data_IF_314236691446
#
_entry.id   IF_314236691446
#
_cell.length_a   1.000
_cell.length_b   1.000
_cell.length_c   1.000
_cell.angle_alpha   90.00
_cell.angle_beta   90.00
_cell.angle_gamma   90.00
#
_symmetry.space_group_name_H-M   'P 1'
#
loop_
_entity.id
_entity.type
_entity.pdbx_description
1 polymer ?
#
# COMPACT_ATOMS: atom_id res chain seq x y z
N UNK A 1 3.16 7.33 -24.48
CA UNK A 1 4.34 8.29 -23.98
C UNK A 1 6.13 8.04 -23.87
N UNK A 2 6.51 6.97 -23.37
CA UNK A 2 7.75 6.61 -23.36
C UNK A 2 8.13 5.80 -24.82
N UNK A 3 7.05 4.64 -25.12
CA UNK A 3 7.22 3.67 -26.04
C UNK A 3 7.14 4.42 -27.63
N UNK A 4 5.73 5.55 -26.88
CA UNK A 4 5.45 6.44 -28.36
C UNK A 4 6.66 7.36 -28.60
N UNK A 5 7.49 8.16 -27.83
CA UNK A 5 8.57 8.96 -27.94
C UNK A 5 9.36 7.75 -28.79
N UNK A 6 10.00 6.73 -28.28
CA UNK A 6 10.94 5.61 -28.82
C UNK A 6 10.49 5.07 -30.26
N UNK A 7 8.97 5.02 -30.40
CA UNK A 7 8.91 5.25 -31.72
C UNK A 7 8.63 6.16 -32.96
N UNK A 8 8.47 7.30 -32.49
CA UNK A 8 9.05 8.28 -33.12
C UNK A 8 10.26 8.73 -33.43
N UNK A 9 11.38 8.36 -32.38
CA UNK A 9 12.93 8.45 -32.49
C UNK A 9 13.16 7.28 -33.31
N UNK A 10 12.77 5.94 -33.82
CA UNK A 10 13.20 4.93 -34.61
C UNK A 10 12.73 5.25 -36.16
N UNK A 11 11.49 5.96 -35.94
CA UNK A 11 10.56 6.04 -37.53
C UNK A 11 11.65 7.46 -37.82
N UNK A 12 12.18 8.50 -37.20
CA UNK A 12 12.08 9.56 -37.70
C UNK A 12 14.20 9.11 -38.05
N UNK A 13 14.71 7.90 -37.53
CA UNK A 13 16.12 7.59 -37.87
C UNK A 13 16.27 7.07 -39.09
N UNK A 14 15.14 5.83 -39.28
CA UNK A 14 14.64 5.33 -40.45
C UNK A 14 14.12 6.39 -42.09
N UNK A 15 13.46 7.18 -41.54
CA UNK A 15 13.09 8.29 -42.50
C UNK A 15 14.54 9.26 -43.00
N UNK A 16 15.31 9.31 -41.70
CA UNK A 16 16.40 10.01 -42.09
C UNK A 16 17.70 9.55 -43.17
N UNK A 17 17.85 7.93 -42.49
CA UNK A 17 18.47 7.09 -43.47
C UNK A 17 18.37 6.58 -44.27
N UNK A 18 17.28 7.20 -44.70
CA UNK A 18 16.40 7.12 -46.32
C UNK A 18 16.52 7.81 -47.17
N UNK A 19 17.12 9.41 -46.28
CA UNK A 19 16.93 10.22 -47.14
C UNK A 19 15.42 10.96 -47.16
N UNK A 20 14.64 10.74 -47.32
CA UNK A 20 13.13 11.09 -47.26
C UNK A 20 12.50 12.08 -46.45
N UNK A 21 13.98 12.76 -45.58
CA UNK A 21 13.44 13.59 -43.97
C UNK A 21 14.93 14.43 -43.99
N UNK A 22 14.77 15.71 -44.65
CA UNK A 22 15.54 16.82 -44.86
C UNK A 22 16.19 17.04 -43.25
N UNK A 23 17.71 16.87 -43.74
CA UNK A 23 18.46 16.78 -42.57
C UNK A 23 18.38 17.51 -40.82
N UNK A 24 17.93 18.94 -41.41
CA UNK A 24 17.33 19.88 -39.92
C UNK A 24 16.35 18.80 -39.34
N UNK A 25 15.03 18.60 -40.06
CA UNK A 25 13.52 18.08 -39.97
C UNK A 25 13.79 16.40 -39.08
N UNK A 26 14.57 15.82 -39.41
CA UNK A 26 15.14 14.36 -39.24
C UNK A 26 16.02 14.64 -37.79
N UNK A 27 16.89 15.53 -37.61
CA UNK A 27 17.50 15.72 -36.37
C UNK A 27 16.96 16.60 -35.21
N UNK A 28 16.46 17.25 -35.70
CA UNK A 28 15.53 17.92 -34.23
C UNK A 28 14.32 16.75 -33.98
N UNK A 29 14.01 15.85 -35.38
CA UNK A 29 12.58 15.20 -34.36
C UNK A 29 13.35 13.81 -33.40
N UNK A 30 14.44 14.04 -33.64
CA UNK A 30 15.27 13.02 -32.75
C UNK A 30 15.83 13.62 -31.94
N UNK A 31 16.25 14.93 -31.47
CA UNK A 31 16.68 15.18 -30.32
C UNK A 31 15.60 16.11 -29.35
N UNK A 32 13.94 16.17 -30.04
CA UNK A 32 13.55 16.47 -29.04
C UNK A 32 12.66 15.36 -28.53
N UNK A 33 12.60 13.93 -29.29
CA UNK A 33 11.78 12.96 -28.74
C UNK A 33 13.01 12.47 -28.04
N UNK A 34 14.19 12.27 -28.34
CA UNK A 34 15.08 12.03 -26.88
C UNK A 34 14.98 12.72 -25.45
N UNK A 35 15.24 14.01 -25.74
CA UNK A 35 14.68 15.13 -25.03
C UNK A 35 13.73 15.07 -24.21
N UNK A 36 12.86 14.69 -24.52
CA UNK A 36 11.43 14.50 -23.93
C UNK A 36 11.56 12.98 -23.02
N UNK A 37 12.31 11.80 -23.59
CA UNK A 37 12.21 10.88 -23.14
C UNK A 37 13.52 10.73 -21.92
N UNK A 38 14.92 11.48 -21.66
CA UNK A 38 15.55 11.98 -20.77
C UNK A 38 15.01 13.02 -19.95
N UNK A 39 13.98 13.77 -20.28
CA UNK A 39 13.31 14.95 -19.13
C UNK A 39 12.58 13.87 -18.85
N UNK A 40 11.71 13.33 -19.33
CA UNK A 40 10.71 11.92 -18.33
C UNK A 40 11.11 11.47 -17.25
N UNK A 41 11.98 10.65 -17.71
CA UNK A 41 13.02 10.34 -16.65
C UNK A 41 13.99 10.98 -15.68
N UNK A 42 14.41 11.74 -15.91
CA UNK A 42 15.15 12.99 -15.23
C UNK A 42 13.96 13.02 -13.53
N UNK A 43 12.67 13.59 -14.49
CA UNK A 43 11.36 13.87 -13.29
C UNK A 43 10.94 13.08 -12.60
N UNK A 44 10.96 11.63 -13.12
CA UNK A 44 10.48 10.43 -12.66
C UNK A 44 11.17 10.26 -10.94
N UNK A 45 13.02 10.61 -11.05
CA UNK A 45 14.32 9.86 -10.34
C UNK A 45 13.78 11.32 -9.68
N UNK A 46 13.62 12.42 -9.92
CA UNK A 46 13.84 13.80 -8.74
C UNK A 46 12.87 13.40 -8.11
N UNK A 47 11.10 13.37 -8.36
CA UNK A 47 10.01 12.91 -7.22
C UNK A 47 10.39 11.60 -6.52
N UNK A 48 11.01 11.06 -6.94
CA UNK A 48 11.63 9.54 -6.18
C UNK A 48 12.60 9.56 -5.21
N UNK A 49 13.27 10.66 -5.55
CA UNK A 49 14.30 11.14 -4.82
C UNK A 49 13.85 12.54 -3.49
N UNK A 50 13.13 13.28 -3.73
CA UNK A 50 12.22 14.19 -2.86
C UNK A 50 11.24 13.12 -1.76
N UNK A 51 10.58 12.02 -2.15
CA UNK A 51 10.24 11.27 -1.36
C UNK A 51 10.87 10.49 -0.18
N UNK A 52 12.26 10.70 -1.28
CA UNK A 52 13.04 9.58 -0.06
C UNK A 52 13.87 10.61 0.68
N UNK A 53 14.34 11.83 1.01
CA UNK A 53 14.79 12.97 1.57
C UNK A 53 13.72 13.39 2.42
N UNK A 54 12.35 13.58 1.73
CA UNK A 54 11.33 13.61 3.03
C UNK A 54 10.98 12.93 4.24
N UNK A 55 10.97 11.44 3.61
CA UNK A 55 11.01 10.27 4.22
C UNK A 55 12.16 10.19 5.37
N UNK A 56 13.63 10.80 5.31
CA UNK A 56 14.93 10.35 5.71
C UNK A 56 14.51 11.43 6.84
N UNK A 57 13.98 12.70 6.59
CA UNK A 57 13.98 14.00 7.71
C UNK A 57 12.80 13.67 8.68
N UNK A 58 11.73 13.01 8.15
CA UNK A 58 10.34 12.52 8.67
C UNK A 58 10.85 11.20 9.73
N UNK A 59 12.11 10.55 9.37
CA UNK A 59 12.51 9.43 10.21
C UNK A 59 11.66 8.05 9.86
N UNK A 60 10.84 8.12 8.63
CA UNK A 60 9.70 7.02 8.12
C UNK A 60 10.56 5.71 8.17
N UNK A 61 10.02 4.93 8.37
CA UNK A 61 9.99 3.48 7.84
C UNK A 61 9.42 3.07 6.32
N UNK A 62 8.60 3.93 6.02
CA UNK A 62 8.14 3.99 4.54
C UNK A 62 7.85 5.61 4.23
N UNK A 63 7.88 5.73 2.94
CA UNK A 63 7.11 6.81 2.06
C UNK A 63 7.04 6.85 1.02
N UNK A 64 5.80 7.14 0.45
CA UNK A 64 5.14 7.14 -0.60
C UNK A 64 4.18 7.99 -1.66
N UNK A 65 3.89 8.11 -2.85
CA UNK A 65 2.97 9.33 -2.89
C UNK A 65 2.23 8.31 -3.74
N UNK A 66 0.77 8.85 -2.80
CA UNK A 66 -0.74 8.60 -3.76
C UNK A 66 -1.62 9.27 -4.20
N UNK A 67 -2.92 9.36 -5.11
CA UNK A 67 -3.97 10.29 -5.30
C UNK A 67 -4.67 10.17 -4.25
N UNK A 68 -5.20 11.19 -3.60
CA UNK A 68 -6.29 11.00 -2.97
C UNK A 68 -7.56 10.91 -4.24
N UNK A 69 -8.51 9.75 -3.53
CA UNK A 69 -10.01 9.54 -4.05
C UNK A 69 -11.10 9.82 -3.23
N UNK A 70 -11.33 9.88 -2.14
CA UNK A 70 -12.67 10.23 -0.77
C UNK A 70 -11.62 10.72 0.37
N UNK A 71 -12.44 11.05 1.37
CA UNK A 71 -12.45 11.23 2.76
C UNK A 71 -11.45 11.58 3.16
N UNK A 72 -10.91 12.86 3.20
CA UNK A 72 -10.03 14.10 3.55
C UNK A 72 -10.61 15.42 2.95
N UNK A 73 -10.01 16.69 3.47
CA UNK A 73 -11.26 17.62 2.54
C UNK A 73 -10.23 17.92 1.71
N UNK A 74 -9.23 17.35 1.14
CA UNK A 74 -8.19 17.41 -0.30
C UNK A 74 -9.02 16.96 -0.98
N UNK A 75 -8.72 17.55 -2.35
CA UNK A 75 -9.72 17.33 -3.71
C UNK A 75 -9.82 15.63 -4.28
N UNK A 76 -11.02 14.88 -4.68
CA UNK A 76 -10.39 13.89 -5.57
C UNK A 76 -9.64 14.08 -6.43
N UNK A 77 -8.56 13.82 -6.28
CA UNK A 77 -7.89 13.80 -7.90
C UNK A 77 -6.14 14.32 -7.17
N UNK A 78 -6.27 15.18 -5.83
CA UNK A 78 -4.56 15.50 -5.08
C UNK A 78 -3.87 14.55 -5.62
N UNK A 79 -2.32 14.95 -5.78
CA UNK A 79 -1.64 14.25 -5.04
C UNK A 79 -1.21 14.29 -3.28
N UNK A 80 -0.87 13.00 -2.27
CA UNK A 80 -1.03 13.42 -1.42
C UNK A 80 0.18 12.40 -0.96
N UNK A 81 1.38 12.90 0.07
CA UNK A 81 2.49 11.65 0.54
C UNK A 81 1.89 11.15 1.62
N UNK A 82 2.41 10.45 1.53
CA UNK A 82 1.71 9.31 3.01
C UNK A 82 3.55 9.09 3.42
N UNK A 83 3.87 8.79 4.97
CA UNK A 83 4.74 8.31 5.53
C UNK A 83 4.44 7.69 6.41
N UNK A 84 5.23 6.41 6.78
CA UNK A 84 4.94 5.81 8.32
C UNK A 84 6.28 5.90 9.08
N UNK A 85 6.25 6.91 10.38
CA UNK A 85 6.75 7.74 11.52
C UNK A 85 7.55 5.82 11.93
N UNK A 86 9.01 6.32 12.61
CA UNK A 86 9.20 5.36 13.68
C UNK A 86 8.36 4.83 14.79
N UNK A 87 7.56 5.97 15.34
CA UNK A 87 6.86 6.05 16.05
C UNK A 87 5.41 5.02 16.38
N UNK A 88 5.28 5.12 14.98
CA UNK A 88 3.88 4.18 14.63
C UNK A 88 3.02 5.43 14.35
N UNK A 89 3.21 5.91 14.03
CA UNK A 89 2.23 7.15 13.30
C UNK A 89 1.79 7.42 11.71
N UNK A 90 1.20 6.92 10.78
CA UNK A 90 0.94 8.11 9.93
C UNK A 90 0.60 9.10 9.46
N UNK A 91 1.90 9.48 9.00
CA UNK A 91 1.83 11.34 8.06
C UNK A 91 1.10 11.36 7.06
N UNK A 92 0.25 11.98 6.99
CA UNK A 92 -0.79 12.38 5.23
C UNK A 92 -0.36 13.84 5.40
N UNK A 93 0.40 13.81 4.20
CA UNK A 93 1.09 14.83 3.58
C UNK A 93 0.22 15.91 2.54
N UNK A 94 -1.42 16.20 2.57
CA UNK A 94 -1.53 17.02 1.37
C UNK A 94 -1.34 18.25 1.12
N UNK A 95 -1.45 18.66 -0.28
CA UNK A 95 -1.07 20.12 -0.32
C UNK A 95 -1.41 21.52 -0.11
N UNK A 96 -2.32 21.29 1.09
CA UNK A 96 -3.01 22.00 1.70
C UNK A 96 -3.07 22.17 3.21
N UNK A 97 -2.79 20.23 3.97
CA UNK A 97 -2.57 20.10 5.29
C UNK A 97 -1.70 18.99 5.15
N UNK A 98 -0.69 18.86 6.58
CA UNK A 98 -0.31 17.78 7.09
C UNK A 98 -0.86 17.69 8.03
N UNK A 99 -1.35 16.11 8.29
CA UNK A 99 -1.89 15.62 9.90
C UNK A 99 -1.17 14.64 9.53
N UNK A 100 -0.97 14.24 11.32
CA UNK A 100 -0.39 13.32 11.64
C UNK A 100 -1.32 12.02 12.93
N UNK A 101 -1.71 11.17 12.34
CA UNK A 101 -2.61 9.76 12.38
C UNK A 101 -2.20 9.06 13.08
N UNK A 102 -2.01 8.46 14.77
CA UNK A 102 -1.46 7.44 15.15
C UNK A 102 -2.10 6.25 14.96
N UNK A 103 -0.98 5.23 14.57
CA UNK A 103 -1.89 3.86 13.67
C UNK A 103 -2.93 3.31 14.69
N UNK A 104 -2.73 3.75 16.14
CA UNK A 104 -3.77 2.67 17.49
C UNK A 104 -4.81 3.20 16.93
N UNK A 105 -5.31 4.89 16.34
CA UNK A 105 -6.28 4.95 15.88
C UNK A 105 -7.02 4.61 14.57
N UNK A 106 -5.76 3.95 13.65
CA UNK A 106 -6.87 3.40 12.74
C UNK A 106 -7.18 2.29 13.32
N UNK A 107 -8.48 1.60 12.63
CA UNK A 107 -9.21 0.64 13.00
C UNK A 107 -8.73 -0.28 11.94
N UNK A 108 -8.61 -0.02 10.77
CA UNK A 108 -8.45 -1.31 9.59
C UNK A 108 -7.96 -0.56 8.65
N UNK A 109 -6.93 -1.40 7.67
CA UNK A 109 -6.43 -0.81 6.60
C UNK A 109 -6.89 -2.05 5.49
N UNK A 110 -7.14 -1.79 4.53
CA UNK A 110 -7.59 -2.85 3.08
C UNK A 110 -6.24 -2.38 2.16
N UNK A 111 -5.69 -3.11 1.14
CA UNK A 111 -5.13 -3.53 -0.12
C UNK A 111 -6.05 -3.67 -0.86
N UNK A 112 -6.58 -2.94 -2.22
CA UNK A 112 -7.65 -3.45 -3.16
C UNK A 112 -7.31 -3.14 -4.50
N UNK A 113 -7.49 -4.33 -5.47
CA UNK A 113 -7.67 -3.36 -6.79
C UNK A 113 -8.70 -2.29 -7.35
N UNK A 114 -8.78 -1.61 -8.10
CA UNK A 114 -9.90 -0.84 -8.59
C UNK A 114 -10.86 -1.82 -9.78
N UNK A 115 -10.21 -2.69 -9.69
CA UNK A 115 -11.16 -3.84 -10.81
C UNK A 115 -12.20 -4.65 -9.96
N UNK A 116 -11.57 -4.39 -8.53
CA UNK A 116 -11.91 -5.29 -7.04
C UNK A 116 -13.45 -4.14 -7.07
N UNK A 117 -13.16 -2.92 -7.01
CA UNK A 117 -13.92 -1.76 -6.22
C UNK A 117 -15.02 -1.69 -7.58
N UNK A 118 -15.17 -2.09 -8.75
CA UNK A 118 -16.07 -2.43 -10.38
C UNK A 118 -16.85 -3.52 -9.81
N UNK A 119 -16.13 -4.72 -9.15
CA UNK A 119 -16.60 -6.19 -9.75
C UNK A 119 -17.30 -6.62 -8.45
N UNK A 120 -17.02 -6.35 -6.89
CA UNK A 120 -17.57 -6.56 -5.58
C UNK A 120 -18.54 -5.51 -5.18
N UNK A 121 -19.78 -5.71 -4.26
CA UNK A 121 -20.22 -4.69 -3.73
C UNK A 121 -19.66 -4.12 -2.56
N UNK A 122 -20.50 -2.57 -2.12
CA UNK A 122 -20.21 -2.71 -0.91
C UNK A 122 -20.02 -3.60 0.66
N UNK A 123 -21.62 -3.94 0.46
CA UNK A 123 -21.28 -5.26 1.77
C UNK A 123 -20.42 -6.32 1.24
N UNK A 124 -19.72 -6.85 0.30
CA UNK A 124 -18.58 -8.07 -0.01
C UNK A 124 -17.22 -7.32 0.43
N UNK A 125 -17.26 -5.99 0.14
CA UNK A 125 -15.93 -6.01 0.32
C UNK A 125 -16.04 -5.61 1.92
N UNK A 126 -16.93 -4.96 2.49
CA UNK A 126 -16.73 -4.89 3.99
C UNK A 126 -16.60 -6.67 4.44
N UNK A 127 -17.17 -6.89 3.84
CA UNK A 127 -17.29 -8.49 4.84
C UNK A 127 -15.46 -9.34 4.79
N UNK A 128 -15.49 -8.91 3.39
CA UNK A 128 -13.79 -9.61 2.96
C UNK A 128 -12.36 -8.86 3.84
N UNK A 129 -12.77 -7.27 3.34
CA UNK A 129 -12.11 -6.88 4.65
C UNK A 129 -12.28 -7.10 6.34
N UNK A 130 -13.51 -7.58 6.66
CA UNK A 130 -13.69 -7.42 8.04
C UNK A 130 -14.08 -6.16 8.67
N UNK A 131 -14.82 -5.07 8.21
CA UNK A 131 -15.25 -3.69 8.61
C UNK A 131 -16.13 -4.03 9.72
N UNK A 132 -16.44 -3.69 10.86
CA UNK A 132 -17.55 -3.43 11.47
C UNK A 132 -19.35 -2.98 10.83
N UNK A 133 -18.44 -1.68 9.67
CA UNK A 133 -19.76 -1.47 9.28
C UNK A 133 -19.70 -1.36 7.54
N UNK A 134 -21.11 -1.28 7.14
CA UNK A 134 -20.56 -1.06 5.40
C UNK A 134 -19.75 -0.15 5.00
N UNK A 135 -18.98 -0.37 4.37
CA UNK A 135 -18.11 0.74 3.44
C UNK A 135 -18.67 0.95 2.44
N UNK A 136 -18.77 2.68 2.24
CA UNK A 136 -19.27 3.56 1.12
C UNK A 136 -18.40 3.80 0.09
N UNK A 137 -18.21 3.01 -0.80
CA UNK A 137 -17.46 3.29 -2.25
C UNK A 137 -18.01 3.71 -3.34
N UNK A 138 -19.45 4.35 -2.72
CA UNK A 138 -19.61 4.99 -4.15
C UNK A 138 -18.85 6.16 -5.28
N UNK A 139 -18.55 7.55 -4.42
CA UNK A 139 -17.62 8.40 -4.80
C UNK A 139 -16.33 7.53 -5.07
N UNK A 140 -15.84 6.86 -5.17
CA UNK A 140 -14.30 5.89 -5.55
C UNK A 140 -14.67 5.27 -6.75
N UNK A 141 -15.82 4.30 -7.05
CA UNK A 141 -16.39 3.86 -8.24
C UNK A 141 -16.70 5.17 -9.35
N UNK A 142 -17.44 6.33 -8.72
CA UNK A 142 -18.07 7.28 -9.74
C UNK A 142 -16.60 8.19 -9.67
N UNK A 143 -15.10 7.93 -9.12
CA UNK A 143 -14.00 8.51 -9.68
C UNK A 143 -13.00 7.39 -10.07
N UNK A 144 -13.71 6.00 -10.24
CA UNK A 144 -12.99 4.98 -11.62
C UNK A 144 -13.32 4.77 -12.54
N UNK A 145 -14.48 5.15 -13.27
CA UNK A 145 -15.48 5.23 -14.18
C UNK A 145 -14.51 6.67 -14.61
N UNK A 146 -14.29 7.74 -14.03
CA UNK A 146 -13.90 8.79 -14.76
C UNK A 146 -12.19 8.66 -15.08
N UNK A 147 -11.77 8.03 -14.34
CA UNK A 147 -10.44 7.60 -14.21
C UNK A 147 -9.81 6.40 -14.67
N UNK A 148 -10.08 5.53 -15.79
CA UNK A 148 -10.46 4.40 -16.70
C UNK A 148 -9.14 3.36 -16.31
N UNK A 149 -7.92 3.65 -16.29
CA UNK A 149 -6.47 3.75 -15.76
C UNK A 149 -6.25 3.05 -14.40
N UNK A 150 -7.03 4.02 -13.52
CA UNK A 150 -7.17 3.38 -11.88
C UNK A 150 -7.41 1.61 -11.84
N UNK A 151 -8.30 1.46 -13.00
CA UNK A 151 -8.73 -0.27 -12.69
C UNK A 151 -7.44 -1.00 -12.95
N UNK A 152 -6.23 -0.63 -13.29
CA UNK A 152 -5.00 -1.71 -13.33
C UNK A 152 -4.81 -1.54 -11.82
N UNK A 153 -4.61 -0.56 -11.13
CA UNK A 153 -3.73 0.22 -9.63
C UNK A 153 -4.42 -0.51 -8.54
N UNK A 154 -3.64 -0.47 -7.25
CA UNK A 154 -4.00 -0.52 -6.13
C UNK A 154 -4.47 0.70 -5.56
N UNK A 155 -5.50 0.70 -4.74
CA UNK A 155 -6.31 1.25 -3.83
C UNK A 155 -5.80 1.30 -2.41
N UNK A 156 -5.66 2.31 -1.79
CA UNK A 156 -5.64 1.80 -0.34
C UNK A 156 -6.64 2.23 1.21
N UNK A 157 -7.21 1.82 1.31
CA UNK A 157 -8.20 2.44 1.70
C UNK A 157 -7.79 2.50 3.36
N UNK A 158 -8.14 3.63 4.28
CA UNK A 158 -7.60 3.75 6.30
C UNK A 158 -8.97 3.78 6.41
N UNK A 159 -9.45 2.76 7.44
CA UNK A 159 -10.64 3.32 8.42
C UNK A 159 -10.29 3.02 9.30
N UNK A 160 -10.99 4.85 10.54
CA UNK A 160 -10.68 5.17 11.42
C UNK A 160 -11.60 5.07 12.78
N UNK A 161 -11.07 4.30 13.43
CA UNK A 161 -12.16 4.21 15.18
C UNK A 161 -12.89 5.81 15.04
N UNK A 162 -12.05 6.68 15.16
CA UNK A 162 -12.62 8.02 15.46
C UNK A 162 -12.69 8.92 14.15
N UNK A 163 -13.48 9.96 13.87
CA UNK A 163 -13.55 10.67 12.84
C UNK A 163 -12.58 11.58 12.99
N UNK A 164 -11.82 11.68 11.45
CA UNK A 164 -10.32 12.47 11.81
C UNK A 164 -10.62 14.24 12.19
N UNK A 165 -11.94 14.66 12.11
CA UNK A 165 -12.17 15.99 12.54
C UNK A 165 -13.41 16.15 12.74
N UNK A 166 -13.77 17.24 13.72
CA UNK A 166 -15.48 17.21 13.78
C UNK A 166 -15.86 17.94 12.18
N UNK A 167 -15.05 18.31 11.76
CA UNK A 167 -15.56 19.45 10.47
C UNK A 167 -15.32 18.23 9.01
N UNK A 168 -14.76 17.33 9.31
CA UNK A 168 -14.73 16.24 8.42
C UNK A 168 -15.08 14.60 9.12
N UNK A 169 -16.70 14.52 8.61
CA UNK A 169 -17.15 13.22 9.04
C UNK A 169 -16.91 11.89 7.85
N UNK A 170 -15.46 11.89 7.84
CA UNK A 170 -15.14 10.60 7.31
C UNK A 170 -14.42 9.80 7.77
N UNK A 171 -14.95 8.22 8.00
CA UNK A 171 -14.98 6.94 8.94
C UNK A 171 -13.66 6.48 7.77
N UNK A 172 -13.65 7.01 6.93
CA UNK A 172 -13.09 6.12 5.81
C UNK A 172 -12.03 7.16 4.86
N UNK A 173 -11.02 7.19 4.63
CA UNK A 173 -10.05 7.51 3.39
C UNK A 173 -9.30 7.09 2.63
N UNK A 174 -9.53 6.74 1.45
CA UNK A 174 -9.24 5.91 0.39
C UNK A 174 -8.39 6.73 -1.08
N UNK A 175 -7.37 6.17 -1.12
CA UNK A 175 -6.11 6.81 -1.99
C UNK A 175 -5.87 5.66 -3.25
N UNK A 176 -5.45 6.02 -4.50
CA UNK A 176 -5.09 5.18 -5.27
C UNK A 176 -3.51 5.60 -5.39
N UNK A 177 -2.92 4.43 -6.24
CA UNK A 177 -1.37 4.64 -6.62
C UNK A 177 -1.85 4.18 -7.80
N UNK A 178 -2.30 5.64 -8.38
CA UNK A 178 -2.09 5.69 -9.80
C UNK A 178 -0.74 5.99 -10.61
N UNK A 179 0.34 6.64 -9.97
CA UNK A 179 1.45 6.58 -10.52
C UNK A 179 2.34 5.77 -10.40
N UNK A 180 2.41 4.70 -9.59
CA UNK A 180 3.43 3.68 -9.28
C UNK A 180 4.86 4.44 -8.44
N UNK A 181 4.18 5.50 -7.69
CA UNK A 181 5.38 5.89 -6.72
C UNK A 181 4.53 5.77 -5.08
N UNK A 182 3.75 5.30 -5.53
CA UNK A 182 3.88 4.61 -3.18
C UNK A 182 4.06 3.34 -2.90
N UNK A 183 4.63 2.26 -3.93
CA UNK A 183 5.17 1.31 -3.73
C UNK A 183 4.14 0.40 -2.79
N UNK A 184 2.31 0.34 -2.52
CA UNK A 184 1.66 0.06 -1.67
C UNK A 184 2.25 -1.81 -1.30
N UNK A 185 2.86 -2.71 -2.01
CA UNK A 185 3.15 -3.56 -2.14
C UNK A 185 4.12 -3.82 -0.62
N UNK A 186 5.08 -2.54 -0.81
CA UNK A 186 6.28 -2.83 0.43
C UNK A 186 5.83 -1.51 1.69
N UNK A 187 4.62 -1.29 1.35
CA UNK A 187 4.12 -0.69 2.41
C UNK A 187 2.89 -2.04 3.07
N UNK A 188 2.34 -2.58 2.37
CA UNK A 188 1.20 -4.01 3.34
C UNK A 188 2.42 -4.74 3.97
N UNK A 189 3.76 -5.24 3.35
CA UNK A 189 4.90 -5.88 4.07
C UNK A 189 5.23 -5.62 5.42
N UNK A 190 5.08 -4.50 5.83
CA UNK A 190 5.61 -3.75 7.38
C UNK A 190 4.37 -4.47 8.56
N UNK A 191 4.98 -4.91 9.08
CA UNK A 191 4.19 -5.64 10.44
C UNK A 191 3.69 -5.21 10.92
N UNK A 192 3.67 -3.51 11.34
CA UNK A 192 3.04 -2.53 11.90
C UNK A 192 1.61 -2.49 11.31
N UNK A 193 1.58 -2.84 9.91
CA UNK A 193 0.65 -2.30 8.79
C UNK A 193 -0.42 -3.78 8.64
N UNK A 194 0.73 -4.98 8.35
CA UNK A 194 0.14 -6.16 7.85
C UNK A 194 -0.70 -6.59 9.20
N UNK A 195 -0.66 -6.33 10.31
CA UNK A 195 -1.86 -6.90 11.02
C UNK A 195 -2.97 -6.24 11.14
N UNK A 196 -3.04 -5.10 10.82
CA UNK A 196 -4.20 -4.23 10.44
C UNK A 196 -4.81 -4.29 8.87
N UNK A 197 -4.28 -5.10 7.93
CA UNK A 197 -4.61 -4.93 6.39
C UNK A 197 -5.13 -6.22 5.99
N UNK A 198 -6.20 -5.95 5.25
CA UNK A 198 -7.16 -7.03 4.84
C UNK A 198 -6.31 -6.41 3.06
N UNK A 199 -6.44 -7.78 2.61
CA UNK A 199 -5.67 -7.61 0.44
C UNK A 199 -6.55 -8.37 0.04
N UNK A 200 -7.68 -7.63 -0.53
CA UNK A 200 -8.47 -8.12 -1.63
C UNK A 200 -8.18 -8.76 -3.26
N UNK A 201 -8.05 -9.37 -3.21
CA UNK A 201 -7.69 -9.88 -4.66
C UNK A 201 -7.95 -9.57 -5.81
N UNK A 202 -6.75 -9.33 -6.77
CA UNK A 202 -8.05 -8.87 -8.25
C UNK A 202 -9.10 -9.75 -9.22
N UNK A 203 -9.19 -10.96 -8.42
CA UNK A 203 -9.98 -12.14 -8.96
C UNK A 203 -10.56 -12.68 -7.48
N UNK A 204 -11.39 -12.77 -7.26
CA UNK A 204 -12.12 -13.69 -6.62
C UNK A 204 -12.42 -14.76 -7.20
N UNK A 205 -11.85 -15.82 -6.56
CA UNK A 205 -11.96 -17.45 -7.20
C UNK A 205 -13.03 -17.80 -6.53
N UNK A 206 -14.50 -17.77 -7.08
CA UNK A 206 -15.66 -18.76 -7.27
C UNK A 206 -15.21 -20.13 -6.59
N UNK A 207 -15.50 -20.49 -5.56
CA UNK A 207 -15.66 -21.58 -4.61
C UNK A 207 -14.83 -21.89 -3.91
N UNK A 208 -14.12 -20.68 -3.46
CA UNK A 208 -13.38 -21.08 -2.27
C UNK A 208 -13.36 -19.92 -1.07
N UNK A 209 -14.26 -19.99 -0.24
CA UNK A 209 -14.20 -19.85 1.13
C UNK A 209 -13.00 -19.92 1.85
N UNK A 210 -11.71 -19.06 1.53
CA UNK A 210 -11.10 -19.26 2.51
C UNK A 210 -11.74 -18.77 4.12
N UNK A 211 -11.52 -19.43 5.22
CA UNK A 211 -11.63 -19.35 6.13
C UNK A 211 -11.18 -18.28 7.35
N UNK A 212 -12.27 -17.32 7.84
CA UNK A 212 -12.12 -16.00 8.47
C UNK A 212 -10.86 -16.06 9.21
N UNK A 213 -9.74 -14.97 9.25
CA UNK A 213 -8.58 -14.37 10.12
C UNK A 213 -7.43 -14.96 9.21
N UNK A 214 -7.70 -15.67 8.05
CA UNK A 214 -5.77 -16.38 7.82
C UNK A 214 -5.43 -15.24 6.88
N UNK A 215 -4.58 -14.22 6.92
CA UNK A 215 -4.01 -13.18 6.28
C UNK A 215 -3.10 -14.15 4.91
N UNK A 216 -3.88 -13.09 3.84
CA UNK A 216 -3.34 -13.53 2.51
C UNK A 216 -1.74 -13.39 1.82
N UNK A 217 -1.21 -14.52 2.15
CA UNK A 217 0.20 -14.51 2.05
C UNK A 217 1.09 -13.46 0.91
N UNK A 218 1.46 -12.29 1.11
CA UNK A 218 1.81 -12.08 -0.33
C UNK A 218 2.70 -12.56 -0.91
N UNK A 219 3.82 -13.42 -1.03
CA UNK A 219 3.94 -14.22 -2.16
C UNK A 219 2.72 -14.66 -3.33
N UNK A 220 1.73 -14.54 -3.07
CA UNK A 220 0.74 -14.58 -4.18
C UNK A 220 0.45 -13.74 -5.20
N UNK A 221 0.11 -12.36 -4.62
CA UNK A 221 -0.20 -11.32 -5.44
C UNK A 221 1.46 -11.00 -6.11
N UNK A 222 2.51 -11.45 -5.54
CA UNK A 222 3.77 -10.97 -6.63
C UNK A 222 3.96 -12.15 -7.50
N UNK A 223 3.29 -13.21 -7.65
CA UNK A 223 2.94 -14.44 -8.51
C UNK A 223 2.00 -13.72 -9.50
N UNK A 224 0.98 -13.24 -9.23
CA UNK A 224 -0.22 -12.57 -10.35
C UNK A 224 0.22 -11.29 -10.87
N UNK A 225 1.29 -10.74 -9.99
CA UNK A 225 1.84 -9.40 -11.06
C UNK A 225 2.88 -9.65 -12.11
N UNK A 226 3.41 -10.95 -11.96
CA UNK A 226 4.48 -11.71 -12.67
C UNK A 226 3.96 -12.42 -13.66
N UNK A 227 2.89 -12.67 -13.97
CA UNK A 227 1.88 -13.72 -15.19
C UNK A 227 1.32 -12.37 -16.21
N UNK A 228 1.65 -11.23 -16.40
CA UNK A 228 0.84 -10.91 -18.00
C UNK A 228 2.48 -11.20 -19.03
N UNK A 229 2.19 -10.94 -20.34
CA UNK A 229 3.52 -12.26 -20.51
C UNK A 229 4.63 -11.30 -21.21
N UNK A 230 5.85 -11.90 -20.45
CA UNK A 230 7.05 -12.30 -20.86
C UNK A 230 6.94 -13.13 -21.95
N UNK A 231 7.83 -12.53 -22.86
CA UNK A 231 7.99 -13.25 -24.10
C UNK A 231 8.56 -14.62 -23.99
N UNK A 232 8.29 -15.53 -25.29
CA UNK A 232 9.33 -16.91 -25.23
C UNK A 232 10.20 -16.68 -25.35
N UNK A 233 11.59 -17.35 -24.37
CA UNK A 233 12.37 -17.39 -24.31
C UNK A 233 12.54 -18.88 -24.27
N UNK A 234 12.59 -19.55 -25.20
CA UNK A 234 12.87 -20.78 -25.10
C UNK A 234 14.32 -21.62 -24.54
N UNK A 235 14.23 -22.04 -23.40
CA UNK A 235 15.41 -22.99 -22.84
C UNK A 235 15.53 -24.27 -23.29
N UNK A 236 15.90 -24.42 -24.24
CA UNK A 236 16.25 -25.96 -24.52
C UNK A 236 17.16 -25.95 -23.26
N UNK A 237 17.01 -27.38 -22.25
CA UNK A 237 17.87 -27.84 -21.44
C UNK A 237 18.00 -29.05 -22.52
N UNK A 238 19.19 -29.09 -22.41
CA UNK A 238 20.09 -30.69 -22.61
C UNK A 238 20.03 -31.35 -21.94
N UNK A 239 19.14 -32.50 -21.40
CA UNK A 239 19.62 -33.49 -20.31
C UNK A 239 21.13 -34.71 -20.58
N UNK A 240 22.25 -34.56 -19.96
CA UNK A 240 22.75 -35.84 -19.86
C UNK A 240 23.43 -35.30 -18.53
N UNK A 241 23.48 -37.10 -18.57
CA UNK A 241 24.20 -37.24 -16.99
C UNK A 241 24.54 -36.66 -15.49
N UNK A 242 23.61 -36.71 -14.45
CA UNK A 242 23.88 -37.92 -13.38
C UNK A 242 24.68 -37.35 -12.62
N UNK A 243 24.49 -37.58 -11.07
CA UNK A 243 24.43 -38.82 -10.63
C UNK A 243 23.32 -38.67 -9.25
N UNK A 244 22.47 -39.78 -8.89
CA UNK A 244 22.32 -40.43 -7.77
C UNK A 244 22.28 -39.68 -6.25
N UNK A 245 20.95 -40.48 -5.85
CA UNK A 245 20.32 -39.94 -4.82
C UNK A 245 20.83 -40.53 -3.43
N UNK A 246 21.40 -40.16 -2.14
CA UNK A 246 20.94 -40.56 -0.85
C UNK A 246 20.96 -40.15 0.35
N UNK A 247 20.98 -40.12 1.51
CA UNK A 247 21.43 -39.30 2.91
C UNK A 247 21.85 -40.73 3.68
N UNK A 248 22.94 -40.24 4.63
CA UNK A 248 22.80 -41.25 6.04
C UNK A 248 22.37 -39.90 7.11
N UNK A 249 22.50 -40.34 8.54
CA UNK A 249 22.34 -40.01 9.43
C UNK A 249 23.15 -40.14 10.81
N UNK A 250 23.61 -39.62 11.68
CA UNK A 250 24.17 -39.95 12.76
C UNK A 250 23.47 -39.16 14.30
N UNK A 251 23.59 -39.51 15.21
CA UNK A 251 23.63 -38.86 16.67
C UNK A 251 24.13 -39.20 17.73
N UNK A 252 24.39 -38.45 18.44
CA UNK A 252 25.29 -38.18 20.29
C UNK A 252 25.76 -36.79 20.18
N UNK A 253 26.07 -36.13 21.42
CA UNK A 253 25.81 -36.67 22.51
C UNK A 253 27.55 -37.13 23.15
N UNK A 254 27.99 -36.48 24.43
CA UNK A 254 27.76 -35.34 25.16
C UNK A 254 28.98 -34.56 25.47
N UNK A 255 29.18 -34.12 26.43
CA UNK A 255 28.57 -33.49 27.95
C UNK A 255 29.22 -32.35 28.36
N UNK A 256 28.60 -31.74 29.65
CA UNK A 256 28.90 -30.47 30.20
C UNK A 256 28.25 -29.81 31.13
N UNK A 257 28.05 -30.35 32.28
CA UNK A 257 27.27 -29.25 33.86
C UNK A 257 28.51 -28.46 34.00
N UNK A 258 27.30 -27.52 34.75
CA UNK A 258 27.56 -26.84 35.73
C UNK A 258 26.41 -26.20 36.50
N UNK A 259 26.28 -26.31 38.02
CA UNK A 259 25.04 -25.41 38.47
C UNK A 259 25.72 -24.37 39.03
N UNK A 260 24.58 -23.35 39.10
CA UNK A 260 25.02 -22.61 40.31
C UNK A 260 23.22 -22.10 41.06
N UNK A 261 23.00 -22.31 42.37
CA UNK A 261 21.71 -22.08 42.54
C UNK A 261 21.53 -20.27 43.26
N UNK A 262 20.40 -20.20 43.69
CA UNK A 262 19.98 -19.17 44.69
C UNK A 262 18.67 -18.58 44.62
N UNK A 263 17.95 -18.29 46.02
CA UNK A 263 16.82 -18.60 46.19
C UNK A 263 16.07 -16.97 46.17
N UNK A 264 15.08 -16.27 46.25
CA UNK A 264 14.16 -15.76 47.24
C UNK A 264 12.97 -15.83 46.96
N UNK A 265 11.88 -15.65 48.02
CA UNK A 265 10.55 -15.69 47.43
C UNK A 265 10.33 -14.07 47.06
N UNK A 266 9.37 -14.02 46.38
CA UNK A 266 8.08 -12.65 47.01
C UNK A 266 6.75 -13.30 47.13
N UNK A 267 6.45 -12.38 48.22
CA UNK A 267 4.48 -12.74 48.61
C UNK A 267 3.81 -11.78 48.23
N UNK A 268 2.82 -12.28 48.03
CA UNK A 268 1.31 -11.48 47.26
C UNK A 268 0.68 -11.50 48.75
N UNK A 269 -0.03 -10.45 49.67
CA UNK A 269 -1.11 -10.48 49.14
C UNK A 269 -2.35 -9.81 48.60
N UNK A 270 -3.61 -9.39 48.86
CA UNK A 270 -4.52 -8.83 48.58
C UNK A 270 -5.47 -8.13 49.28
N UNK A 271 -6.85 -7.88 48.56
CA UNK A 271 -8.04 -6.48 49.07
C UNK A 271 -7.51 -5.82 49.32
N UNK A 272 -8.05 -4.61 49.31
CA UNK A 272 -10.35 -4.02 49.46
C UNK A 272 -10.17 -3.12 48.79
N UNK A 273 -11.67 -3.16 48.90
CA UNK A 273 -12.81 -2.22 47.97
C UNK A 273 -13.95 -2.56 48.97
N UNK A 274 -14.95 -1.02 48.44
CA UNK A 274 -14.68 0.32 48.19
C UNK A 274 -15.37 0.87 49.61
N UNK A 275 -16.35 1.51 50.08
CA UNK A 275 -17.28 1.64 48.86
C UNK A 275 -18.27 3.04 49.98
N UNK A 276 -18.04 4.20 48.73
CA UNK A 276 -19.53 5.03 48.66
C UNK A 276 -19.75 6.10 49.50
N UNK A 277 -20.17 7.38 48.63
CA UNK A 277 -20.67 8.46 48.82
C UNK A 277 -21.31 9.22 48.20
N UNK A 278 -22.58 9.46 48.80
CA UNK A 278 -23.93 10.06 47.66
C UNK A 278 -24.23 11.38 48.25
N UNK A 279 -24.46 12.24 47.48
CA UNK A 279 -24.52 13.63 47.49
C UNK A 279 -26.12 14.24 46.65
N UNK A 280 -27.15 15.11 47.08
CA UNK A 280 -28.27 15.37 46.32
C UNK A 280 -28.30 16.54 46.76
N UNK A 281 -29.07 17.30 44.97
CA UNK A 281 -29.60 18.70 45.10
C UNK A 281 -28.74 19.71 45.08
N UNK A 282 -29.03 20.97 43.95
CA UNK A 282 -30.14 21.32 43.77
C UNK A 282 -30.08 21.66 41.86
N UNK A 283 -31.44 21.78 41.34
CA UNK A 283 -32.30 23.25 41.61
C UNK A 283 -31.88 24.41 41.20
N UNK A 284 -31.97 24.92 39.70
CA UNK A 284 -31.95 26.16 39.98
C UNK A 284 -33.05 25.98 38.44
N UNK A 285 -34.01 26.90 38.33
CA UNK A 285 -35.07 27.24 36.93
C UNK A 285 -35.41 28.57 37.10
N UNK A 286 -34.70 29.21 35.84
CA UNK A 286 -35.20 30.62 35.46
C UNK A 286 -36.02 30.20 33.78
N UNK A 287 -36.71 31.12 33.41
CA UNK A 287 -36.95 31.33 32.03
C UNK A 287 -36.63 32.47 31.69
N UNK A 288 -36.27 32.82 30.67
CA UNK A 288 -35.81 34.25 29.92
C UNK A 288 -35.98 33.68 28.21
#
# INVERSE_FOLDING_TARGET
>A
MILTLFIVFICSLILFWKGILGYYIGFALMASSLGAMIWIQIRNIQIRRSIKSDARERKAKWGGELTVVSGLSSLSGTPCRLFITRYDELIVEDPISERVIPLDEIERIVLLYGKTLESLNDVQIGEEAGFHSVPRFSHVRAWIARNPRSRKRLFLAVRFRKPLTVAEYSEMAVFSDLHQLGNLDAFGLRPEIAVRTAVLPRKLHKGKMLHRGVPMHFSKIRREYRDEPRRQIHRHAHNDLGTVISPHSTKLASTGEHDFDSKSLNYLPSVENPPGAKVKKKEAVTDE
#
